data_IF_032323276333
#
_entry.id   IF_032323276333
#
_cell.length_a   1.000
_cell.length_b   1.000
_cell.length_c   1.000
_cell.angle_alpha   90.00
_cell.angle_beta   90.00
_cell.angle_gamma   90.00
#
_symmetry.space_group_name_H-M   'P 1'
#
loop_
_entity.id
_entity.type
_entity.pdbx_description
1 polymer ?
#
# COMPACT_ATOMS: atom_id res chain seq x y z
N UNK A 1 -69.59 15.41 6.03
CA UNK A 1 -68.38 14.81 7.25
C UNK A 1 -66.78 14.35 5.16
N UNK A 2 -66.24 14.82 5.33
CA UNK A 2 -65.04 14.92 4.09
C UNK A 2 -63.68 14.21 4.55
N UNK A 3 -63.56 13.03 4.41
CA UNK A 3 -62.08 12.31 5.04
C UNK A 3 -61.13 12.48 4.47
N UNK A 4 -60.31 13.36 4.58
CA UNK A 4 -59.08 14.19 4.14
C UNK A 4 -58.05 12.91 4.18
N UNK A 5 -57.81 12.07 3.26
CA UNK A 5 -56.89 10.50 3.26
C UNK A 5 -55.76 11.54 3.14
N UNK A 6 -54.14 11.78 3.97
CA UNK A 6 -53.02 11.89 3.81
C UNK A 6 -52.37 10.98 3.50
N UNK A 7 -52.17 10.72 2.26
CA UNK A 7 -50.48 9.91 1.68
C UNK A 7 -49.48 10.27 2.25
N UNK A 8 -48.64 10.18 2.95
CA UNK A 8 -47.43 10.42 3.60
C UNK A 8 -46.46 9.40 2.64
N UNK A 9 -45.77 9.90 1.97
CA UNK A 9 -44.59 9.81 0.96
C UNK A 9 -43.40 9.49 1.70
N UNK A 10 -43.63 8.09 2.07
CA UNK A 10 -42.12 7.52 2.60
C UNK A 10 -40.67 7.94 1.21
N UNK A 11 -40.00 8.86 1.65
CA UNK A 11 -38.83 9.29 0.02
C UNK A 11 -37.62 8.07 1.02
N UNK A 12 -37.64 7.30 0.48
CA UNK A 12 -36.19 6.34 0.88
C UNK A 12 -35.54 6.73 0.22
N UNK A 13 -34.12 7.72 1.10
CA UNK A 13 -32.72 8.03 0.51
C UNK A 13 -32.32 6.90 0.16
N UNK A 14 -32.36 6.47 -0.88
CA UNK A 14 -31.18 5.27 -0.94
C UNK A 14 -29.56 6.14 -1.16
N UNK A 15 -28.87 5.84 -0.04
CA UNK A 15 -27.55 6.28 0.38
C UNK A 15 -27.23 5.32 -0.78
N UNK A 16 -26.16 5.70 -1.87
CA UNK A 16 -25.15 5.02 -2.63
C UNK A 16 -24.24 4.56 -1.98
N UNK A 17 -24.25 2.59 -1.57
CA UNK A 17 -23.20 1.81 -1.40
C UNK A 17 -22.09 2.20 -1.67
N UNK A 18 -21.48 3.08 -1.34
CA UNK A 18 -19.53 2.90 -2.25
C UNK A 18 -19.15 2.21 -2.38
N UNK A 19 -19.50 1.34 -3.09
CA UNK A 19 -18.46 0.20 -3.64
C UNK A 19 -16.72 0.49 -3.50
N UNK A 20 -16.13 -0.73 -3.39
CA UNK A 20 -14.59 -0.08 -3.09
C UNK A 20 -13.99 -0.29 -4.62
N UNK A 21 -13.60 0.81 -4.81
CA UNK A 21 -12.49 1.35 -5.88
C UNK A 21 -11.17 0.23 -5.97
N UNK A 22 -11.60 -1.00 -7.50
CA UNK A 22 -10.91 -1.58 -8.05
C UNK A 22 -9.84 -0.43 -9.11
N UNK A 23 -8.63 -0.93 -8.60
CA UNK A 23 -7.58 0.05 -9.25
C UNK A 23 -7.24 -0.31 -10.64
N UNK A 24 -7.03 -1.46 -10.50
CA UNK A 24 -6.59 -2.62 -11.63
C UNK A 24 -6.96 -4.20 -11.25
N UNK A 25 -7.54 -5.03 -12.35
CA UNK A 25 -7.43 -6.31 -12.30
C UNK A 25 -6.74 -7.63 -13.23
N UNK A 26 -6.10 -8.22 -12.95
CA UNK A 26 -5.59 -9.36 -14.08
C UNK A 26 -5.97 -10.71 -13.61
N UNK A 27 -6.62 -11.68 -14.72
CA UNK A 27 -6.39 -12.69 -14.38
C UNK A 27 -5.12 -13.69 -15.02
N UNK A 28 -4.15 -14.89 -14.27
CA UNK A 28 -3.03 -15.43 -14.56
C UNK A 28 -3.62 -17.25 -14.55
N UNK A 29 -2.89 -17.91 -15.12
CA UNK A 29 -3.20 -19.39 -15.52
C UNK A 29 -3.92 -19.28 -17.05
N UNK A 30 -4.29 -20.75 -17.12
CA UNK A 30 -4.81 -21.10 -18.13
C UNK A 30 -6.04 -20.94 -18.06
N UNK A 31 -6.83 -20.90 -19.28
CA UNK A 31 -8.56 -20.25 -19.39
C UNK A 31 -9.13 -21.76 -19.04
N UNK A 32 -8.39 -22.82 -19.32
CA UNK A 32 -8.52 -24.26 -18.55
C UNK A 32 -8.64 -24.53 -17.52
N UNK A 33 -8.34 -23.56 -16.55
CA UNK A 33 -7.99 -24.03 -15.18
C UNK A 33 -9.66 -24.15 -14.54
N UNK A 34 -9.68 -25.59 -13.59
CA UNK A 34 -10.78 -26.02 -12.94
C UNK A 34 -11.04 -25.03 -11.87
N UNK A 35 -10.01 -24.39 -11.22
CA UNK A 35 -10.26 -23.99 -10.00
C UNK A 35 -9.56 -22.42 -10.41
N UNK A 36 -10.49 -21.29 -9.67
CA UNK A 36 -9.77 -19.83 -9.87
C UNK A 36 -9.86 -19.10 -8.37
N UNK A 37 -9.06 -18.63 -8.12
CA UNK A 37 -8.91 -17.76 -6.40
C UNK A 37 -8.73 -16.74 -6.77
N UNK A 38 -9.26 -15.85 -6.15
CA UNK A 38 -9.27 -14.32 -6.08
C UNK A 38 -8.53 -13.84 -4.89
N UNK A 39 -7.35 -13.36 -5.03
CA UNK A 39 -6.69 -12.10 -4.24
C UNK A 39 -7.21 -10.89 -4.60
N UNK A 40 -6.98 -10.27 -3.44
CA UNK A 40 -7.45 -8.67 -2.91
C UNK A 40 -6.14 -8.05 -2.89
N UNK A 41 -5.33 -7.30 -3.21
CA UNK A 41 -4.30 -6.66 -2.95
C UNK A 41 -3.49 -5.48 -3.17
N UNK A 42 -3.09 -4.93 -2.13
CA UNK A 42 -2.71 -3.31 -2.59
C UNK A 42 -1.12 -3.16 -3.28
N UNK A 43 -0.45 -4.62 -3.30
CA UNK A 43 0.56 -4.52 -4.74
C UNK A 43 0.38 -4.70 -5.16
N UNK A 44 1.18 -3.79 -6.35
CA UNK A 44 1.27 -3.59 -7.91
C UNK A 44 1.41 -4.59 -8.42
N UNK A 45 0.60 -5.05 -9.84
CA UNK A 45 0.46 -6.59 -10.36
C UNK A 45 1.49 -6.68 -10.61
N UNK A 46 2.54 -5.92 -11.41
CA UNK A 46 3.98 -5.74 -12.53
C UNK A 46 4.98 -6.66 -10.83
N UNK A 47 4.85 -6.01 -10.13
CA UNK A 47 5.72 -6.59 -8.97
C UNK A 47 5.56 -7.45 -8.31
N UNK A 48 4.36 -8.22 -8.50
CA UNK A 48 3.58 -9.37 -7.58
C UNK A 48 3.57 -10.27 -8.88
N UNK A 49 3.09 -9.87 -10.46
CA UNK A 49 3.30 -11.16 -11.35
C UNK A 49 4.43 -11.92 -11.20
N UNK A 50 5.33 -12.04 -10.99
CA UNK A 50 6.53 -13.17 -11.22
C UNK A 50 6.33 -14.21 -10.30
N UNK A 51 5.81 -14.15 -9.13
CA UNK A 51 5.45 -14.51 -7.84
C UNK A 51 4.14 -15.82 -8.29
N UNK A 52 3.04 -15.00 -8.51
CA UNK A 52 1.71 -15.78 -9.46
C UNK A 52 1.98 -16.63 -10.82
N UNK A 53 2.88 -16.29 -11.13
CA UNK A 53 2.89 -16.63 -12.82
C UNK A 53 3.93 -18.12 -12.39
N UNK A 54 4.82 -17.89 -11.41
CA UNK A 54 5.58 -18.96 -10.96
C UNK A 54 4.77 -20.12 -10.60
N UNK A 55 3.55 -19.78 -9.47
CA UNK A 55 2.58 -20.42 -8.91
C UNK A 55 1.45 -20.99 -9.78
N UNK A 56 1.30 -20.37 -10.93
CA UNK A 56 -0.20 -20.95 -12.00
C UNK A 56 0.78 -22.40 -12.60
N UNK A 57 2.00 -21.77 -13.11
CA UNK A 57 2.73 -22.43 -13.99
C UNK A 57 3.21 -24.13 -13.58
N UNK A 58 3.32 -24.31 -12.18
CA UNK A 58 3.40 -25.21 -11.33
C UNK A 58 2.07 -26.09 -11.05
N UNK A 59 1.10 -25.14 -11.16
CA UNK A 59 -0.66 -25.75 -11.03
C UNK A 59 -1.35 -25.39 -11.88
N UNK A 60 -1.01 -25.92 -13.16
CA UNK A 60 -2.20 -25.56 -14.35
C UNK A 60 -3.86 -25.56 -14.05
N UNK A 61 -4.35 -26.22 -13.31
CA UNK A 61 -5.42 -26.51 -13.23
C UNK A 61 -5.86 -25.56 -11.83
N UNK A 62 -4.93 -24.85 -11.52
CA UNK A 62 -5.38 -23.29 -10.50
C UNK A 62 -5.05 -21.71 -11.93
N UNK A 63 -6.26 -21.06 -11.74
CA UNK A 63 -5.96 -20.04 -12.19
C UNK A 63 -6.37 -18.65 -10.86
N UNK A 64 -5.62 -17.54 -11.28
CA UNK A 64 -5.59 -16.67 -9.90
C UNK A 64 -5.99 -15.36 -10.68
N UNK A 65 -7.18 -15.10 -9.72
CA UNK A 65 -8.03 -13.31 -10.36
C UNK A 65 -7.01 -12.44 -9.62
N UNK A 66 -6.34 -12.03 -9.54
CA UNK A 66 -5.67 -10.65 -8.87
C UNK A 66 -6.57 -9.46 -9.32
N UNK A 67 -6.81 -8.83 -8.24
CA UNK A 67 -7.63 -7.20 -8.10
C UNK A 67 -6.93 -6.67 -7.40
N UNK A 68 -6.51 -5.66 -7.77
CA UNK A 68 -5.93 -4.25 -6.47
C UNK A 68 -6.16 -3.48 -6.47
N UNK A 69 -6.08 -3.10 -5.16
CA UNK A 69 -7.22 -1.49 -4.47
C UNK A 69 -6.48 -1.25 -3.45
N UNK A 70 -6.36 0.04 -3.01
CA UNK A 70 -5.92 0.75 -2.27
C UNK A 70 -6.02 0.11 -1.08
N UNK A 71 -5.07 -0.20 0.31
CA UNK A 71 -5.40 -0.66 1.19
C UNK A 71 -6.28 -0.15 2.01
N UNK A 72 -6.95 1.32 1.80
CA UNK A 72 -8.25 1.69 2.67
C UNK A 72 -9.36 0.94 1.91
N UNK A 73 -9.20 0.92 0.88
CA UNK A 73 -10.69 0.39 -0.01
C UNK A 73 -10.39 -1.33 0.46
N UNK A 74 -9.42 -1.81 0.69
CA UNK A 74 -9.31 -3.27 1.06
C UNK A 74 -9.98 -3.37 2.51
N UNK A 75 -9.48 -2.57 3.03
CA UNK A 75 -9.92 -2.77 4.34
C UNK A 75 -11.39 -2.61 4.69
N UNK A 76 -12.09 -1.48 3.47
CA UNK A 76 -13.44 -0.92 3.28
C UNK A 76 -14.39 -2.46 2.97
N UNK A 77 -13.61 -3.55 2.08
CA UNK A 77 -14.23 -4.23 1.33
C UNK A 77 -14.37 -5.35 2.14
N UNK A 78 -13.42 -5.60 3.24
CA UNK A 78 -13.47 -6.85 4.01
C UNK A 78 -15.04 -6.49 5.28
N UNK A 79 -14.64 -5.29 5.92
CA UNK A 79 -14.96 -4.75 6.97
C UNK A 79 -16.74 -4.46 6.76
N UNK A 80 -16.57 -3.62 6.25
CA UNK A 80 -18.12 -3.32 5.82
C UNK A 80 -18.68 -3.90 4.74
N UNK A 81 -18.04 -4.10 3.52
CA UNK A 81 -18.75 -4.26 1.92
C UNK A 81 -19.38 -5.98 2.43
N UNK A 82 -17.91 -6.74 3.19
CA UNK A 82 -18.29 -8.03 3.22
C UNK A 82 -17.91 -8.54 1.98
N UNK A 83 -17.04 -8.12 1.18
CA UNK A 83 -16.89 -8.69 -0.03
C UNK A 83 -16.16 -10.26 0.30
N UNK A 84 -16.30 -10.87 -0.72
CA UNK A 84 -15.81 -12.38 -0.40
C UNK A 84 -14.38 -12.72 -1.34
N UNK A 85 -13.31 -12.87 -1.12
CA UNK A 85 -11.83 -13.04 -1.87
C UNK A 85 -11.54 -14.08 -0.47
N UNK A 86 -10.44 -14.70 -1.04
CA UNK A 86 -9.34 -16.31 -0.83
C UNK A 86 -8.41 -15.85 -0.31
N UNK A 87 -7.71 -14.82 -0.71
CA UNK A 87 -6.53 -14.24 -0.04
C UNK A 87 -6.25 -12.74 0.03
N UNK A 88 -6.13 -12.05 0.96
CA UNK A 88 -5.89 -10.51 1.13
C UNK A 88 -4.31 -10.11 1.59
N UNK A 89 -3.99 -9.57 0.92
CA UNK A 89 -2.78 -9.16 0.72
C UNK A 89 -2.22 -7.61 0.81
N UNK A 90 -2.34 -6.81 2.24
CA UNK A 90 -1.79 -5.38 2.24
C UNK A 90 -0.72 -4.97 2.69
N UNK A 91 0.25 -3.75 2.33
CA UNK A 91 0.98 -3.00 2.61
C UNK A 91 0.80 -2.38 4.42
N UNK A 92 -0.63 -1.93 4.55
CA UNK A 92 -1.12 -1.10 5.68
C UNK A 92 -1.49 -2.35 6.84
N UNK A 93 -0.25 -3.06 7.99
CA UNK A 93 -0.34 -4.06 8.37
C UNK A 93 -1.05 -3.82 9.30
N UNK A 94 -1.53 -2.47 9.93
CA UNK A 94 -2.18 -2.14 11.23
C UNK A 94 -3.68 -2.44 10.50
N UNK A 95 -3.81 -1.96 9.66
CA UNK A 95 -5.43 -1.99 9.00
C UNK A 95 -5.43 -3.83 8.71
N UNK A 96 -4.69 -4.37 8.36
CA UNK A 96 -4.38 -5.59 8.69
C UNK A 96 -4.45 -6.39 9.71
N UNK A 97 -4.10 -6.41 10.97
CA UNK A 97 -4.27 -6.69 12.17
C UNK A 97 -5.89 -6.02 12.86
N UNK A 98 -5.99 -5.17 12.09
CA UNK A 98 -7.34 -4.65 12.64
C UNK A 98 -8.41 -5.72 12.41
N UNK A 99 -8.08 -6.25 11.20
CA UNK A 99 -9.17 -7.13 10.02
C UNK A 99 -9.19 -8.26 11.38
N UNK A 100 -8.32 -8.88 11.31
CA UNK A 100 -7.85 -9.89 12.50
C UNK A 100 -7.83 -9.94 13.64
N UNK A 101 -7.90 -8.98 14.45
CA UNK A 101 -8.53 -8.94 15.82
C UNK A 101 -10.41 -8.78 15.64
N UNK A 102 -10.85 -8.11 14.86
CA UNK A 102 -12.32 -7.99 14.41
C UNK A 102 -13.15 -9.44 14.13
N UNK A 103 -11.97 -10.41 13.76
CA UNK A 103 -12.57 -11.71 13.66
C UNK A 103 -12.53 -11.89 11.93
N UNK A 104 -12.43 -11.48 10.97
CA UNK A 104 -12.79 -11.38 9.81
C UNK A 104 -11.67 -12.11 9.11
N UNK A 105 -10.81 -13.18 9.94
CA UNK A 105 -10.17 -14.01 9.26
C UNK A 105 -10.11 -15.76 9.69
N UNK A 106 -9.58 -16.27 9.01
CA UNK A 106 -9.44 -17.26 9.39
C UNK A 106 -8.30 -18.27 9.70
N UNK A 107 -7.89 -18.76 10.98
CA UNK A 107 -6.53 -19.70 11.33
C UNK A 107 -6.25 -20.63 10.00
N UNK A 108 -4.88 -20.72 9.64
CA UNK A 108 -4.03 -21.37 8.82
C UNK A 108 -3.05 -22.07 9.54
N UNK A 109 -2.95 -23.58 9.27
CA UNK A 109 -1.77 -24.03 9.76
C UNK A 109 -1.04 -24.82 8.71
N UNK A 110 0.44 -24.71 8.36
CA UNK A 110 1.04 -25.72 7.56
C UNK A 110 2.48 -25.75 7.86
N UNK A 111 3.27 -26.51 7.29
CA UNK A 111 4.72 -26.76 7.43
C UNK A 111 5.61 -25.36 7.19
N UNK A 112 4.75 -24.49 6.22
CA UNK A 112 5.79 -23.20 6.00
C UNK A 112 5.07 -22.39 6.97
N UNK A 113 3.92 -21.83 7.23
CA UNK A 113 3.82 -21.11 8.48
C UNK A 113 3.69 -21.31 9.68
N UNK A 114 4.22 -23.01 10.07
CA UNK A 114 4.87 -22.77 10.97
C UNK A 114 6.02 -22.58 11.20
N UNK A 115 6.89 -22.45 10.13
CA UNK A 115 8.19 -22.47 10.40
C UNK A 115 8.24 -20.61 10.12
N UNK A 116 6.99 -19.98 10.02
CA UNK A 116 7.69 -18.62 10.15
C UNK A 116 8.48 -17.71 11.73
N UNK A 117 9.17 -17.03 11.83
CA UNK A 117 9.39 -16.56 13.09
C UNK A 117 8.18 -15.78 13.24
N UNK A 118 7.88 -15.80 14.86
CA UNK A 118 7.21 -15.18 15.81
C UNK A 118 6.57 -13.76 15.45
N UNK A 119 7.38 -13.03 15.08
CA UNK A 119 7.37 -11.72 14.60
C UNK A 119 6.41 -11.47 13.36
N UNK A 120 6.93 -12.82 12.48
CA UNK A 120 5.65 -12.73 11.26
C UNK A 120 4.65 -13.19 11.35
N UNK A 121 3.66 -13.49 12.37
CA UNK A 121 2.85 -14.68 12.16
C UNK A 121 1.93 -13.96 13.89
N UNK A 122 0.69 -13.87 13.62
CA UNK A 122 -0.41 -13.54 14.78
C UNK A 122 -1.82 -14.66 14.49
N UNK A 123 -1.83 -15.10 15.97
CA UNK A 123 -2.86 -15.89 16.10
C UNK A 123 -2.73 -17.07 14.67
N UNK A 124 -2.17 -17.83 14.13
CA UNK A 124 -2.24 -18.22 12.53
C UNK A 124 -3.04 -17.84 11.79
N UNK A 125 -3.26 -16.59 11.53
CA UNK A 125 -4.34 -15.99 11.12
C UNK A 125 -3.60 -14.73 10.14
N UNK A 126 -2.71 -14.07 10.27
CA UNK A 126 -1.96 -12.80 10.04
C UNK A 126 -0.81 -13.68 9.93
N UNK A 127 -0.37 -13.41 8.23
CA UNK A 127 1.21 -14.12 8.22
C UNK A 127 1.97 -12.95 7.52
N UNK A 128 3.18 -12.24 8.00
CA UNK A 128 4.21 -11.84 6.93
C UNK A 128 4.90 -12.71 6.23
N UNK A 129 5.14 -11.83 5.01
CA UNK A 129 6.30 -12.77 4.17
C UNK A 129 7.07 -12.02 3.37
N UNK A 130 6.67 -10.57 3.34
CA UNK A 130 7.81 -9.58 3.16
C UNK A 130 8.65 -8.59 4.32
N UNK A 131 9.43 -8.35 4.65
CA UNK A 131 9.97 -7.10 4.98
C UNK A 131 10.70 -6.05 4.24
N UNK A 132 10.19 -4.52 4.13
CA UNK A 132 10.66 -4.08 2.98
C UNK A 132 10.99 -2.58 3.91
N UNK A 133 12.21 -1.68 3.37
CA UNK A 133 12.44 -0.43 4.21
C UNK A 133 11.59 0.54 3.43
N UNK A 134 11.36 1.48 4.27
CA UNK A 134 10.84 2.72 4.05
C UNK A 134 12.04 3.87 3.77
N UNK A 135 12.07 4.32 2.43
CA UNK A 135 12.83 4.92 1.77
C UNK A 135 12.66 6.46 1.01
N UNK A 136 13.90 7.26 1.04
CA UNK A 136 13.57 8.17 0.27
C UNK A 136 14.17 8.39 -1.11
N UNK A 137 13.44 8.82 -1.74
CA UNK A 137 13.97 9.11 -3.57
C UNK A 137 14.07 9.90 -3.72
N UNK A 138 15.28 10.15 -4.63
CA UNK A 138 15.69 11.55 -5.27
C UNK A 138 15.67 11.47 -6.79
N UNK A 139 15.73 12.47 -7.53
CA UNK A 139 16.28 12.50 -8.97
C UNK A 139 17.52 12.70 -9.21
N UNK A 140 18.24 12.09 -9.66
CA UNK A 140 19.49 12.04 -10.04
C UNK A 140 19.86 13.30 -10.33
N UNK A 141 19.01 13.85 -11.10
CA UNK A 141 19.34 15.10 -12.05
C UNK A 141 19.32 15.98 -11.23
N UNK A 142 18.42 16.26 -9.91
CA UNK A 142 18.14 17.32 -9.28
C UNK A 142 19.34 17.59 -8.41
N UNK A 143 19.71 16.38 -8.02
CA UNK A 143 20.61 16.33 -7.13
C UNK A 143 22.29 16.25 -7.18
N UNK A 144 22.51 16.29 -8.60
CA UNK A 144 23.67 16.43 -9.25
C UNK A 144 24.80 17.11 -8.64
N UNK A 145 24.38 18.37 -7.97
CA UNK A 145 25.14 19.61 -7.45
C UNK A 145 25.06 19.51 -6.30
N UNK A 146 23.50 19.02 -5.29
CA UNK A 146 23.40 18.97 -3.89
C UNK A 146 24.50 17.62 -3.31
N UNK A 147 24.28 16.96 -1.93
CA UNK A 147 25.04 16.13 -1.00
C UNK A 147 23.52 15.61 -1.27
N UNK A 148 23.79 14.06 -0.86
CA UNK A 148 23.24 13.40 -0.50
C UNK A 148 22.47 13.38 0.77
N UNK A 149 21.13 13.42 0.72
CA UNK A 149 20.91 13.35 2.43
C UNK A 149 21.09 12.03 3.07
N UNK A 150 22.03 11.77 4.50
CA UNK A 150 22.02 10.99 5.79
C UNK A 150 20.88 10.66 6.72
N UNK A 151 20.31 12.07 6.98
CA UNK A 151 19.59 11.75 7.97
C UNK A 151 18.29 12.93 7.38
N UNK A 152 16.77 12.17 7.80
CA UNK A 152 15.76 13.77 7.49
C UNK A 152 16.18 14.90 8.16
N UNK A 153 17.05 15.15 9.28
CA UNK A 153 17.48 16.75 9.66
C UNK A 153 18.15 17.40 8.33
N UNK A 154 19.59 16.12 7.91
CA UNK A 154 19.91 16.90 6.52
C UNK A 154 18.84 17.12 5.30
N UNK A 155 18.09 16.40 5.15
CA UNK A 155 17.45 16.59 3.93
C UNK A 155 16.61 17.98 3.80
N UNK A 156 15.98 18.06 5.38
CA UNK A 156 15.63 19.19 5.32
C UNK A 156 15.97 20.52 5.44
N UNK A 157 17.61 20.34 5.81
CA UNK A 157 18.49 21.18 5.49
C UNK A 157 18.70 21.63 4.43
N UNK A 158 18.63 20.31 3.53
CA UNK A 158 18.89 20.58 2.06
C UNK A 158 18.01 21.70 1.33
N UNK A 159 16.44 20.99 1.62
CA UNK A 159 15.34 21.50 1.30
C UNK A 159 15.20 23.16 1.45
N UNK A 160 15.91 23.55 2.26
CA UNK A 160 15.53 24.90 3.06
C UNK A 160 16.32 25.70 1.99
N UNK A 161 17.68 25.30 2.42
CA UNK A 161 18.46 26.01 1.30
C UNK A 161 18.67 26.08 -0.09
N UNK A 162 17.54 25.14 -0.49
CA UNK A 162 17.65 24.84 -1.91
C UNK A 162 16.08 25.19 -2.68
N UNK A 163 14.97 25.90 -1.79
CA UNK A 163 14.01 26.16 -2.09
C UNK A 163 13.33 26.29 -3.78
N UNK A 164 14.08 26.66 -4.46
CA UNK A 164 13.83 26.68 -5.82
C UNK A 164 14.05 25.46 -6.57
N UNK A 165 14.64 24.60 -6.40
CA UNK A 165 14.89 23.35 -6.89
C UNK A 165 13.48 22.43 -6.25
N UNK A 166 13.53 22.58 -5.32
CA UNK A 166 11.86 21.82 -4.42
C UNK A 166 10.43 22.30 -4.58
N UNK A 167 10.26 23.33 -4.54
CA UNK A 167 9.16 23.62 -4.47
C UNK A 167 8.17 23.20 -5.62
N UNK A 168 6.98 22.95 -5.41
CA UNK A 168 6.22 22.31 -6.17
C UNK A 168 6.76 20.90 -6.59
N UNK A 169 7.98 20.23 -5.95
CA UNK A 169 8.31 19.45 -6.70
C UNK A 169 8.95 17.91 -5.46
N UNK A 170 8.38 18.30 -4.36
CA UNK A 170 8.34 17.18 -3.32
C UNK A 170 7.21 16.49 -3.32
N UNK A 171 7.20 15.20 -3.11
CA UNK A 171 5.87 13.98 -2.88
C UNK A 171 6.03 13.03 -1.99
N UNK A 172 5.08 13.03 -0.83
CA UNK A 172 4.88 12.08 -0.41
C UNK A 172 3.25 11.36 -0.24
N UNK A 173 2.80 10.59 0.41
CA UNK A 173 1.58 10.03 0.57
C UNK A 173 0.45 10.74 1.26
N UNK A 174 -0.68 10.81 0.30
CA UNK A 174 -1.75 11.29 0.84
C UNK A 174 -2.29 10.51 2.72
N UNK A 175 -1.98 10.92 3.88
CA UNK A 175 -2.74 9.75 4.54
C UNK A 175 -4.31 10.16 4.62
N UNK A 176 -5.17 10.50 4.20
CA UNK A 176 -6.57 10.50 4.05
C UNK A 176 -6.51 9.22 3.63
N UNK A 177 -6.00 8.72 2.45
CA UNK A 177 -6.66 7.89 1.13
C UNK A 177 -5.12 6.73 1.25
N UNK A 178 -4.07 6.57 1.86
CA UNK A 178 -3.24 6.07 1.97
C UNK A 178 -3.01 5.04 3.46
N UNK A 179 -3.40 4.16 3.40
CA UNK A 179 -2.86 3.48 4.94
C UNK A 179 -1.65 3.28 5.65
N UNK A 180 -1.04 3.08 4.81
CA UNK A 180 0.60 2.62 4.33
C UNK A 180 0.89 4.02 4.61
N UNK A 181 0.57 5.08 3.91
CA UNK A 181 1.23 6.51 4.44
C UNK A 181 0.54 7.11 5.81
N UNK A 182 -0.56 6.82 6.09
CA UNK A 182 -0.93 6.59 7.46
C UNK A 182 0.08 6.12 8.54
N UNK A 183 0.56 4.82 8.32
CA UNK A 183 0.82 4.09 8.96
C UNK A 183 2.54 4.71 8.90
N UNK A 184 3.44 5.19 7.93
CA UNK A 184 4.42 5.66 8.27
C UNK A 184 4.39 7.13 8.68
N UNK A 185 3.72 7.85 8.10
CA UNK A 185 3.34 9.26 8.93
C UNK A 185 3.55 9.12 10.02
N UNK A 186 2.64 8.02 11.09
CA UNK A 186 2.24 8.26 12.29
C UNK A 186 3.52 7.30 13.52
N UNK A 187 4.14 6.34 12.42
CA UNK A 187 5.76 6.10 12.89
C UNK A 187 6.80 7.12 13.23
N UNK A 188 7.17 7.91 11.74
CA UNK A 188 7.63 8.94 11.86
C UNK A 188 7.87 9.77 12.66
N UNK A 189 6.03 10.28 13.57
CA UNK A 189 5.62 11.02 14.16
C UNK A 189 6.24 10.50 15.52
N UNK A 190 6.23 9.33 15.74
CA UNK A 190 6.54 8.66 17.14
C UNK A 190 8.32 8.67 17.37
N UNK A 191 9.21 8.49 16.00
CA UNK A 191 10.42 7.63 16.33
C UNK A 191 11.07 9.24 15.98
N UNK A 192 10.95 10.72 15.43
CA UNK A 192 11.37 11.87 15.97
C UNK A 192 10.34 13.21 15.64
N UNK A 193 10.84 13.89 16.41
CA UNK A 193 10.61 15.65 16.12
C UNK A 193 10.91 15.96 15.04
N UNK A 194 11.70 15.77 14.63
CA UNK A 194 12.43 15.86 13.30
C UNK A 194 11.03 16.25 12.30
N UNK A 195 10.59 14.80 11.91
CA UNK A 195 9.36 14.54 11.58
C UNK A 195 8.08 16.08 11.17
N UNK A 196 8.04 16.27 12.19
CA UNK A 196 6.94 17.73 12.51
C UNK A 196 7.64 19.07 11.82
N UNK A 197 9.24 18.88 11.68
CA UNK A 197 9.78 20.27 10.86
C UNK A 197 9.68 19.80 9.58
N UNK A 198 10.25 18.59 9.04
CA UNK A 198 9.81 17.99 7.98
C UNK A 198 8.52 18.41 6.86
N UNK A 199 7.87 18.11 7.79
CA UNK A 199 5.94 17.90 7.48
C UNK A 199 5.98 19.21 7.22
N UNK A 200 6.29 20.39 7.83
CA UNK A 200 5.92 21.35 8.18
C UNK A 200 6.54 22.24 6.57
N UNK A 201 7.97 22.29 6.43
CA UNK A 201 8.58 22.46 5.25
C UNK A 201 7.99 21.78 4.04
N UNK A 202 8.14 20.70 3.79
CA UNK A 202 7.89 20.28 2.84
C UNK A 202 6.09 20.63 2.68
N UNK A 203 5.40 21.12 3.79
CA UNK A 203 4.01 21.37 3.27
C UNK A 203 4.42 22.70 2.44
N UNK A 204 4.99 23.88 3.51
CA UNK A 204 5.80 25.10 2.62
C UNK A 204 6.07 25.18 1.07
N UNK A 205 6.66 24.12 1.02
CA UNK A 205 7.06 23.92 -0.81
C UNK A 205 5.88 23.55 -1.55
N UNK A 206 5.04 23.39 -0.93
CA UNK A 206 3.84 23.08 -2.41
C UNK A 206 3.67 21.17 -1.95
N UNK A 207 4.54 20.42 -1.39
CA UNK A 207 4.10 19.16 -1.39
C UNK A 207 3.03 18.73 -2.11
N UNK A 208 3.16 17.68 -3.14
CA UNK A 208 2.14 17.27 -3.75
C UNK A 208 1.92 15.12 -3.16
N UNK A 209 0.65 15.42 -2.61
CA UNK A 209 0.04 14.02 -2.00
C UNK A 209 0.11 13.24 -3.28
N UNK A 210 0.20 11.90 -3.02
CA UNK A 210 -0.40 10.76 -3.94
C UNK A 210 -0.60 9.38 -2.75
N UNK A 211 -1.40 8.33 -3.44
CA UNK A 211 -1.95 7.12 -2.93
C UNK A 211 -0.78 6.26 -2.82
N UNK A 212 0.08 6.56 -3.77
CA UNK A 212 1.30 4.72 -3.90
C UNK A 212 2.52 5.26 -4.25
N UNK A 213 3.48 4.27 -3.98
CA UNK A 213 4.96 4.54 -4.56
C UNK A 213 5.08 4.58 -5.90
N UNK A 214 4.31 3.69 -6.47
CA UNK A 214 4.45 3.85 -8.32
C UNK A 214 4.22 5.01 -8.88
N UNK A 215 2.98 5.90 -8.73
CA UNK A 215 3.01 6.83 -9.19
C UNK A 215 4.23 7.79 -8.48
N UNK A 216 4.42 8.01 -7.33
CA UNK A 216 5.45 8.90 -6.79
C UNK A 216 6.69 8.91 -7.80
N UNK A 217 7.01 7.57 -7.84
CA UNK A 217 8.33 7.09 -8.69
C UNK A 217 8.49 7.31 -10.34
N UNK A 218 7.16 7.00 -10.74
CA UNK A 218 6.94 7.33 -12.11
C UNK A 218 7.42 9.00 -12.22
N UNK A 219 6.70 9.92 -11.59
CA UNK A 219 7.09 11.43 -11.06
C UNK A 219 8.53 11.57 -10.82
N UNK A 220 9.34 10.94 -10.49
CA UNK A 220 10.73 11.32 -10.12
C UNK A 220 10.96 10.96 -10.91
N UNK A 221 10.99 9.68 -12.20
CA UNK A 221 11.77 9.13 -13.57
C UNK A 221 11.69 10.01 -14.28
N UNK A 222 10.11 10.76 -14.15
CA UNK A 222 9.95 12.03 -15.54
C UNK A 222 10.84 13.67 -15.29
N UNK A 223 11.46 13.30 -14.26
CA UNK A 223 12.08 14.76 -13.59
C UNK A 223 10.77 15.71 -13.18
N UNK A 224 9.37 15.04 -12.81
CA UNK A 224 8.35 15.92 -12.28
C UNK A 224 8.92 16.55 -10.85
N UNK A 225 9.39 15.65 -10.20
CA UNK A 225 9.78 15.74 -8.75
C UNK A 225 11.28 15.49 -8.21
N UNK A 226 11.81 16.25 -7.84
CA UNK A 226 12.98 16.34 -7.38
C UNK A 226 13.28 15.07 -6.24
N UNK A 227 12.26 15.03 -5.04
CA UNK A 227 12.50 14.14 -4.10
C UNK A 227 11.04 13.16 -3.83
N UNK A 228 11.05 12.10 -3.42
CA UNK A 228 9.34 11.45 -3.03
C UNK A 228 9.81 10.60 -1.61
N UNK A 229 9.17 11.17 -0.20
CA UNK A 229 9.49 10.81 0.73
C UNK A 229 8.28 10.04 0.95
N UNK A 230 9.10 8.90 2.07
CA UNK A 230 8.37 7.35 2.63
C UNK A 230 8.14 6.58 1.80
N UNK A 231 9.00 6.59 0.37
CA UNK A 231 8.70 5.36 -0.76
C UNK A 231 9.20 3.97 -0.03
N UNK A 232 8.20 2.90 -0.61
CA UNK A 232 8.51 1.49 -0.49
C UNK A 232 9.64 1.30 -1.15
N UNK A 233 10.67 0.31 -0.14
CA UNK A 233 12.12 0.63 -1.10
C UNK A 233 12.41 -0.68 -2.15
N UNK A 234 11.24 -2.23 -1.95
CA UNK A 234 10.92 -2.86 -2.77
C UNK A 234 10.86 -2.09 -4.42
N UNK A 235 9.76 -1.11 -4.47
CA UNK A 235 9.37 -0.59 -5.90
C UNK A 235 10.85 0.35 -6.07
N UNK A 236 11.19 0.91 -5.27
CA UNK A 236 12.24 2.01 -5.73
C UNK A 236 13.52 1.56 -6.05
N UNK A 237 13.90 -0.06 -5.33
CA UNK A 237 14.57 -0.30 -6.22
C UNK A 237 14.91 -1.36 -7.37
N UNK A 238 13.25 -1.67 -7.68
CA UNK A 238 12.88 -1.84 -8.86
C UNK A 238 13.21 -0.97 -10.19
N UNK A 239 12.77 0.39 -9.68
CA UNK A 239 12.60 1.39 -10.57
C UNK A 239 14.22 1.27 -10.76
N UNK A 240 14.87 1.87 -10.23
CA UNK A 240 16.00 2.24 -9.67
C UNK A 240 17.15 1.66 -10.79
N UNK A 241 16.39 0.06 -10.56
CA UNK A 241 17.53 -0.69 -11.54
C UNK A 241 16.99 -0.71 -13.31
N UNK A 242 16.21 0.05 -13.65
CA UNK A 242 16.12 0.50 -14.69
C UNK A 242 15.91 1.35 -15.13
N UNK A 243 15.55 2.55 -14.46
CA UNK A 243 15.56 3.93 -14.67
C UNK A 243 16.57 5.08 -14.20
N UNK A 244 17.81 5.19 -14.94
CA UNK A 244 18.90 6.28 -14.62
C UNK A 244 18.64 7.32 -13.48
N UNK A 245 17.30 8.03 -13.75
CA UNK A 245 17.14 9.01 -12.90
C UNK A 245 16.86 8.84 -11.54
N UNK A 246 16.41 7.92 -11.10
CA UNK A 246 16.44 7.16 -9.83
C UNK A 246 17.22 7.06 -8.85
N UNK A 247 17.56 7.88 -7.98
CA UNK A 247 18.15 7.24 -6.78
C UNK A 247 17.68 6.84 -5.14
N UNK A 248 17.75 5.74 -4.98
CA UNK A 248 17.69 5.39 -4.02
C UNK A 248 18.31 5.73 -2.69
N UNK A 249 17.73 6.28 -1.36
CA UNK A 249 18.09 6.92 0.07
C UNK A 249 17.57 6.04 0.82
N UNK A 250 18.68 5.44 1.95
CA UNK A 250 18.52 4.57 2.89
C UNK A 250 19.10 5.99 3.87
N UNK A 251 18.38 6.69 4.63
CA UNK A 251 18.33 7.77 6.38
C UNK A 251 18.83 6.70 7.44
N UNK A 252 19.99 7.25 7.87
CA UNK A 252 20.96 6.52 8.42
C UNK A 252 20.71 7.04 10.44
N UNK A 253 19.31 8.01 10.37
CA UNK A 253 18.79 8.28 10.91
C UNK A 253 17.53 7.20 11.84
N UNK A 254 16.93 6.98 11.44
CA UNK A 254 15.82 5.53 11.84
C UNK A 254 15.35 5.16 9.93
N UNK A 255 14.78 3.55 10.14
CA UNK A 255 14.39 3.35 9.15
C UNK A 255 12.95 2.76 8.87
N UNK A 256 11.78 3.26 8.78
CA UNK A 256 10.81 2.60 8.63
C UNK A 256 10.65 1.37 8.35
N UNK A 257 10.14 0.19 8.83
CA UNK A 257 10.05 -1.21 8.38
C UNK A 257 8.43 -1.82 8.30
N UNK A 258 8.56 -2.17 6.83
CA UNK A 258 6.89 -1.97 6.53
C UNK A 258 6.89 -3.57 6.45
N UNK A 259 5.93 -4.94 7.38
CA UNK A 259 5.59 -6.03 6.91
C UNK A 259 4.46 -6.32 6.03
N UNK A 260 4.97 -6.66 4.53
CA UNK A 260 3.71 -7.09 4.21
C UNK A 260 2.83 -8.82 3.92
N UNK A 261 1.87 -8.26 4.89
CA UNK A 261 0.75 -9.40 5.36
C UNK A 261 -0.57 -9.84 4.65
N UNK A 262 -0.65 -11.19 4.60
CA UNK A 262 -1.53 -11.99 4.10
C UNK A 262 -2.27 -12.71 5.18
N UNK A 263 -3.88 -12.80 4.81
CA UNK A 263 -4.61 -13.58 5.45
C UNK A 263 -5.93 -14.10 4.65
N UNK A 264 -6.09 -15.41 5.18
CA UNK A 264 -7.41 -15.89 4.21
C UNK A 264 -8.33 -15.56 4.82
N UNK A 265 -9.72 -14.67 4.22
CA UNK A 265 -10.36 -14.30 4.80
C UNK A 265 -11.58 -14.87 5.19
N UNK A 266 -12.37 -15.30 6.73
CA UNK A 266 -13.15 -16.26 6.84
C UNK A 266 -14.13 -16.60 6.00
N UNK A 267 -14.52 -15.69 4.57
CA UNK A 267 -15.95 -16.00 4.03
C UNK A 267 -14.88 -16.14 2.72
N UNK A 268 -13.78 -16.51 2.71
CA UNK A 268 -13.33 -17.86 1.68
C UNK A 268 -14.40 -18.81 1.63
N UNK A 269 -14.72 -19.17 0.29
CA UNK A 269 -15.24 -20.14 0.14
C UNK A 269 -14.81 -21.70 -0.04
N UNK A 270 -13.13 -21.64 -0.40
CA UNK A 270 -12.18 -22.01 -1.08
C UNK A 270 -10.88 -22.58 0.12
N UNK A 271 -11.40 -22.15 1.09
CA UNK A 271 -10.30 -22.89 2.59
C UNK A 271 -10.89 -24.07 3.24
N UNK A 272 -11.60 -24.73 2.63
CA UNK A 272 -11.97 -26.37 3.23
C UNK A 272 -11.91 -26.79 2.54
N UNK A 273 -11.12 -26.90 0.69
CA UNK A 273 -10.39 -27.52 -0.02
C UNK A 273 -8.85 -28.08 0.48
#
# INVERSE_FOLDING_TARGET
MRITIIIAALICWCVPATSMTIELERRFGSELAIEEFTILSSTDIELFAPVIEEFVAKRPNIAIHYVLASSRDIYSAIDTERATYDLVISSAMDLQMKLVNDGHASSFESPVTASLPDWAKWRDQLFGFAVEPIVLVVSRRDFAALPMPISRRHFLSIIRSNSAIFRDRLMTYDVNISGTGFLFATQDARQSDTFWRLSEVMGSMGTRLSCCSGEMLARVENGEIAAAYNVVGSYAQARAATHGNIKVVHLEDYTNILLRTAFIPRRSQKFQQ
#
